data_IF_802212626050
#
_entry.id   IF_802212626050
#
_cell.length_a   1.000
_cell.length_b   1.000
_cell.length_c   1.000
_cell.angle_alpha   90.00
_cell.angle_beta   90.00
_cell.angle_gamma   90.00
#
_symmetry.space_group_name_H-M   'P 1'
#
loop_
_entity.id
_entity.type
_entity.pdbx_description
1 polymer ?
#
# COMPACT_ATOMS: atom_id res chain seq x y z
N UNK A 1 -24.51 -38.00 19.58
CA UNK A 1 -24.79 -37.70 18.18
C UNK A 1 -25.54 -36.61 17.26
N UNK A 2 -27.13 -36.90 17.99
CA UNK A 2 -28.17 -35.78 17.37
C UNK A 2 -27.95 -34.53 17.23
N UNK A 3 -27.00 -33.87 18.28
CA UNK A 3 -27.13 -32.60 18.64
C UNK A 3 -25.88 -31.84 17.49
N UNK A 4 -24.81 -33.15 17.61
CA UNK A 4 -23.60 -32.86 16.76
C UNK A 4 -24.19 -32.77 14.96
N UNK A 5 -25.20 -33.65 14.60
CA UNK A 5 -25.58 -33.98 13.69
C UNK A 5 -26.68 -32.36 13.15
N UNK A 6 -27.26 -32.00 14.08
CA UNK A 6 -27.91 -30.79 13.93
C UNK A 6 -27.00 -29.29 13.96
N UNK A 7 -25.75 -29.51 14.80
CA UNK A 7 -24.89 -28.22 14.68
C UNK A 7 -24.19 -28.21 13.12
N UNK A 8 -23.96 -29.51 12.60
CA UNK A 8 -23.50 -29.33 11.53
C UNK A 8 -24.39 -28.90 10.19
N UNK A 9 -25.55 -29.17 10.35
CA UNK A 9 -27.14 -29.63 9.75
C UNK A 9 -27.03 -27.76 9.28
N UNK A 10 -26.77 -26.93 10.34
CA UNK A 10 -26.92 -25.60 10.54
C UNK A 10 -25.70 -24.58 9.80
N UNK A 11 -24.32 -25.09 10.45
CA UNK A 11 -23.45 -24.49 10.33
C UNK A 11 -22.75 -24.74 9.13
N UNK A 12 -23.11 -25.75 8.76
CA UNK A 12 -22.17 -25.80 6.73
C UNK A 12 -22.92 -25.20 6.21
N UNK A 13 -24.54 -25.18 6.04
CA UNK A 13 -25.14 -24.31 5.16
C UNK A 13 -24.91 -22.34 5.64
N UNK A 14 -24.77 -22.04 6.69
CA UNK A 14 -24.25 -20.87 7.39
C UNK A 14 -22.87 -20.48 6.87
N UNK A 15 -22.19 -21.22 6.56
CA UNK A 15 -20.33 -21.06 6.48
C UNK A 15 -20.32 -20.76 4.39
N UNK A 16 -21.24 -21.72 3.70
CA UNK A 16 -21.35 -21.64 2.40
C UNK A 16 -22.12 -20.21 2.17
N UNK A 17 -23.20 -20.16 2.87
CA UNK A 17 -24.01 -18.78 2.83
C UNK A 17 -22.60 -17.24 2.60
N UNK A 18 -22.27 -17.74 4.15
CA UNK A 18 -21.11 -16.34 4.61
C UNK A 18 -20.19 -16.42 3.32
N UNK A 19 -19.33 -17.71 2.90
CA UNK A 19 -18.41 -17.98 1.81
C UNK A 19 -19.24 -17.12 0.68
N UNK A 20 -20.01 -17.71 -0.07
CA UNK A 20 -21.08 -16.80 -1.11
C UNK A 20 -20.94 -15.39 -1.17
N UNK A 21 -21.27 -14.82 -0.04
CA UNK A 21 -21.29 -13.46 0.27
C UNK A 21 -20.16 -12.96 0.46
N UNK A 22 -19.08 -13.13 1.26
CA UNK A 22 -17.48 -13.17 0.92
C UNK A 22 -17.29 -12.93 -0.41
N UNK A 23 -17.39 -13.94 -1.47
CA UNK A 23 -16.95 -14.08 -2.79
C UNK A 23 -17.50 -12.79 -3.95
N UNK A 24 -18.64 -12.67 -3.12
CA UNK A 24 -19.55 -11.55 -4.04
C UNK A 24 -18.25 -10.29 -3.60
N UNK A 25 -19.02 -10.03 -1.93
CA UNK A 25 -18.19 -8.71 -1.94
C UNK A 25 -16.90 -8.68 -2.38
N UNK A 26 -16.05 -9.68 -2.74
CA UNK A 26 -14.61 -9.90 -2.87
C UNK A 26 -14.33 -9.05 -4.42
N UNK A 27 -15.78 -9.91 -5.20
CA UNK A 27 -15.50 -9.32 -6.39
C UNK A 27 -16.31 -8.11 -6.95
N UNK A 28 -16.62 -7.77 -5.82
CA UNK A 28 -17.30 -6.07 -5.83
C UNK A 28 -16.29 -4.89 -5.28
N UNK A 29 -15.11 -5.73 -4.03
CA UNK A 29 -14.21 -5.03 -4.38
C UNK A 29 -13.46 -4.32 -4.71
N UNK A 30 -13.46 -5.04 -6.22
CA UNK A 30 -12.65 -4.73 -7.40
C UNK A 30 -12.29 -3.30 -7.35
N UNK A 31 -12.89 -2.66 -6.32
CA UNK A 31 -13.05 -1.26 -5.90
C UNK A 31 -12.10 0.00 -7.03
N UNK A 32 -12.74 0.54 -8.03
CA UNK A 32 -12.98 1.92 -8.62
C UNK A 32 -11.74 2.58 -8.25
N UNK A 33 -10.85 2.40 -8.96
CA UNK A 33 -9.55 3.34 -9.08
C UNK A 33 -10.16 4.29 -9.23
N UNK A 34 -9.70 5.71 -8.58
CA UNK A 34 -10.33 7.12 -8.61
C UNK A 34 -8.93 7.37 -10.12
N UNK A 35 -10.34 7.98 -10.66
CA UNK A 35 -9.43 9.40 -11.72
C UNK A 35 -8.89 10.21 -11.55
N UNK A 36 -7.18 10.05 -11.76
CA UNK A 36 -6.50 10.86 -11.31
C UNK A 36 -6.10 11.80 -12.82
N UNK A 37 -6.82 13.15 -12.45
CA UNK A 37 -5.80 14.56 -13.08
C UNK A 37 -5.04 15.15 -12.89
N UNK A 38 -3.90 15.30 -14.18
CA UNK A 38 -2.62 16.03 -13.51
C UNK A 38 -2.27 16.94 -14.82
N UNK A 39 -1.41 17.87 -14.17
CA UNK A 39 -1.24 19.08 -14.65
C UNK A 39 -0.22 18.67 -15.76
N UNK A 40 -0.34 19.65 -16.73
CA UNK A 40 1.39 19.56 -17.44
C UNK A 40 2.63 18.75 -16.81
N UNK A 41 3.42 18.19 -17.60
CA UNK A 41 4.68 17.52 -17.39
C UNK A 41 5.16 18.84 -17.46
N UNK A 42 6.28 19.31 -16.07
CA UNK A 42 7.04 20.25 -16.54
C UNK A 42 8.43 19.43 -16.94
N UNK A 43 8.66 20.33 -18.40
CA UNK A 43 9.97 20.41 -19.00
C UNK A 43 10.64 21.40 -18.91
N UNK A 44 11.75 20.73 -18.51
CA UNK A 44 12.71 21.14 -18.54
C UNK A 44 13.83 21.47 -19.63
N UNK A 45 14.49 22.50 -20.33
CA UNK A 45 15.10 22.41 -21.35
C UNK A 45 16.14 23.99 -21.43
N UNK A 46 17.38 23.92 -21.70
CA UNK A 46 18.52 24.34 -21.51
C UNK A 46 17.91 26.18 -22.36
N UNK A 47 18.03 27.42 -21.79
CA UNK A 47 17.17 28.45 -22.93
C UNK A 47 15.70 28.88 -22.61
N UNK A 48 15.50 28.02 -21.52
CA UNK A 48 13.89 28.17 -20.78
C UNK A 48 13.91 29.16 -19.96
N UNK A 49 13.08 30.08 -20.18
CA UNK A 49 12.63 31.39 -18.85
C UNK A 49 12.34 30.31 -18.05
N UNK A 50 13.28 30.66 -16.90
CA UNK A 50 12.53 29.87 -15.80
C UNK A 50 13.55 30.79 -14.23
N UNK A 51 13.05 31.12 -13.45
CA UNK A 51 13.41 31.40 -12.06
C UNK A 51 13.76 30.42 -11.41
N UNK A 52 14.44 31.14 -9.46
CA UNK A 52 14.54 29.92 -8.82
C UNK A 52 13.06 30.09 -7.81
N UNK A 53 11.83 30.77 -7.96
CA UNK A 53 10.88 30.70 -6.97
C UNK A 53 9.71 30.04 -7.58
N UNK A 54 9.74 30.58 -9.35
CA UNK A 54 8.67 29.91 -10.15
C UNK A 54 9.04 28.19 -9.80
N UNK A 55 10.53 28.11 -10.19
CA UNK A 55 10.68 26.33 -10.30
C UNK A 55 10.69 25.89 -8.80
N UNK A 56 10.73 26.52 -7.97
CA UNK A 56 10.37 26.08 -6.59
C UNK A 56 8.51 25.51 -6.61
N UNK A 57 7.96 26.74 -7.09
CA UNK A 57 6.59 26.65 -6.93
C UNK A 57 6.18 25.40 -7.89
N UNK A 58 6.85 25.24 -8.73
CA UNK A 58 6.44 24.04 -9.83
C UNK A 58 6.67 22.70 -9.11
N UNK A 59 8.04 22.95 -8.71
CA UNK A 59 8.09 21.71 -7.80
C UNK A 59 7.25 21.45 -7.03
N UNK A 60 6.81 22.18 -5.73
CA UNK A 60 6.07 22.08 -4.65
C UNK A 60 4.54 21.73 -5.29
N UNK A 61 4.32 21.90 -6.50
CA UNK A 61 3.04 21.61 -7.11
C UNK A 61 2.82 20.24 -6.97
N UNK A 62 4.48 19.83 -7.82
CA UNK A 62 4.21 18.57 -8.39
C UNK A 62 4.82 17.51 -7.03
N UNK A 63 4.84 17.48 -5.59
CA UNK A 63 4.61 17.00 -4.58
C UNK A 63 6.38 16.98 -3.79
N UNK A 64 7.15 17.75 -4.56
CA UNK A 64 8.78 17.46 -4.27
C UNK A 64 9.02 18.34 -2.90
N UNK A 65 10.24 17.87 -2.49
CA UNK A 65 10.20 18.35 -0.90
C UNK A 65 11.79 18.37 -1.16
N UNK A 66 12.71 19.44 -0.70
CA UNK A 66 13.91 19.82 -0.03
C UNK A 66 13.96 19.03 0.90
N UNK A 67 15.33 18.10 0.54
CA UNK A 67 15.89 17.34 1.14
C UNK A 67 17.55 17.47 1.71
N UNK A 68 17.94 18.93 1.08
CA UNK A 68 19.23 19.05 1.20
C UNK A 68 20.20 18.46 0.36
N UNK A 69 20.15 17.67 -0.08
CA UNK A 69 20.81 16.55 -1.10
C UNK A 69 20.72 16.33 -2.55
N UNK A 70 19.27 15.97 -2.77
CA UNK A 70 18.29 15.90 -3.76
C UNK A 70 19.00 14.28 -4.11
N UNK A 71 18.21 13.24 -3.30
CA UNK A 71 19.03 11.95 -3.51
C UNK A 71 18.00 11.44 -3.76
N UNK A 72 16.78 11.35 -2.53
CA UNK A 72 15.49 10.32 -2.39
C UNK A 72 14.32 10.79 -3.75
N UNK A 73 13.42 9.60 -3.73
CA UNK A 73 12.42 10.19 -5.14
C UNK A 73 11.75 11.49 -4.56
N UNK A 74 11.14 12.22 -5.55
CA UNK A 74 10.53 13.07 -5.67
C UNK A 74 10.95 14.21 -4.60
N UNK A 75 12.58 14.19 -4.85
CA UNK A 75 13.05 15.18 -3.74
C UNK A 75 14.39 16.43 -4.47
N UNK A 76 13.99 17.63 -3.95
CA UNK A 76 15.40 18.30 -4.63
C UNK A 76 16.12 19.16 -3.62
N UNK A 77 17.60 19.29 -4.06
CA UNK A 77 18.51 20.31 -3.12
C UNK A 77 18.96 21.68 -4.17
N UNK A 78 18.74 22.69 -3.51
CA UNK A 78 19.07 23.80 -3.93
C UNK A 78 20.73 24.55 -3.19
N UNK A 79 21.95 25.04 -4.19
CA UNK A 79 23.02 25.62 -3.20
C UNK A 79 23.22 26.81 -4.48
N UNK A 80 22.59 28.21 -4.40
CA UNK A 80 22.05 29.33 -5.26
C UNK A 80 21.37 28.94 -6.10
N UNK A 81 21.78 29.46 -7.35
CA UNK A 81 21.30 29.07 -8.62
C UNK A 81 21.60 27.62 -8.80
N UNK A 82 22.05 26.74 -8.44
CA UNK A 82 21.99 25.13 -8.60
C UNK A 82 21.29 24.32 -8.24
N UNK A 83 20.49 23.67 -8.55
CA UNK A 83 19.36 22.55 -8.56
C UNK A 83 19.80 21.18 -8.61
N UNK A 84 19.46 20.30 -7.60
CA UNK A 84 19.45 18.66 -7.84
C UNK A 84 18.15 18.10 -7.41
N UNK A 85 17.34 17.77 -8.74
CA UNK A 85 16.24 17.11 -8.67
C UNK A 85 16.04 15.86 -8.76
N UNK A 86 15.53 14.89 -8.18
CA UNK A 86 15.49 13.44 -7.88
C UNK A 86 14.36 13.20 -8.31
N UNK A 87 14.04 13.12 -9.69
CA UNK A 87 12.81 12.93 -10.27
C UNK A 87 12.36 11.20 -10.04
N UNK A 88 11.56 11.09 -9.57
CA UNK A 88 10.60 9.45 -9.38
C UNK A 88 10.21 8.54 -10.76
N UNK A 89 10.37 9.32 -11.86
CA UNK A 89 9.15 8.71 -12.94
C UNK A 89 8.10 8.70 -12.91
N UNK A 90 7.69 8.61 -14.48
CA UNK A 90 6.09 8.31 -14.18
C UNK A 90 5.24 7.67 -15.51
N UNK A 91 4.45 7.46 -16.25
CA UNK A 91 4.14 6.69 -16.78
C UNK A 91 3.32 7.99 -17.32
N UNK A 92 3.57 8.57 -18.82
CA UNK A 92 2.87 9.87 -19.46
C UNK A 92 2.34 9.21 -20.97
N UNK A 93 1.48 9.69 -21.25
CA UNK A 93 0.38 9.51 -22.87
C UNK A 93 1.48 8.97 -23.39
N UNK A 94 2.63 9.53 -23.93
CA UNK A 94 4.08 9.26 -24.49
C UNK A 94 4.54 7.91 -24.65
N UNK A 95 4.31 7.31 -23.05
CA UNK A 95 5.21 6.37 -22.61
C UNK A 95 5.69 6.54 -21.52
N UNK A 96 6.30 5.47 -20.85
CA UNK A 96 7.39 5.68 -19.46
C UNK A 96 8.43 6.77 -19.44
N UNK A 97 8.50 7.28 -18.63
CA UNK A 97 9.58 8.48 -17.88
C UNK A 97 10.37 7.86 -16.97
N UNK A 98 11.30 7.37 -17.63
CA UNK A 98 12.03 6.82 -16.04
C UNK A 98 12.70 7.52 -15.02
N UNK A 99 12.79 7.34 -13.97
CA UNK A 99 13.37 7.70 -12.84
C UNK A 99 14.88 8.38 -12.94
N UNK A 100 15.03 9.59 -12.80
CA UNK A 100 16.11 9.84 -13.08
C UNK A 100 16.48 11.38 -12.04
N UNK A 101 17.88 11.10 -11.90
CA UNK A 101 18.37 12.78 -10.78
C UNK A 101 19.27 13.57 -12.09
N UNK A 102 18.42 15.17 -11.92
CA UNK A 102 18.92 15.90 -12.89
C UNK A 102 19.44 17.32 -12.17
N UNK A 103 20.44 17.56 -12.41
CA UNK A 103 21.62 18.66 -12.37
C UNK A 103 21.27 20.00 -13.16
N UNK A 104 20.34 20.93 -12.20
CA UNK A 104 20.23 22.22 -13.09
C UNK A 104 20.98 23.72 -12.63
N UNK A 105 21.40 24.71 -13.70
CA UNK A 105 21.65 25.50 -12.86
C UNK A 105 20.97 26.81 -13.75
N UNK A 106 20.63 27.63 -12.94
CA UNK A 106 20.10 28.64 -13.42
C UNK A 106 20.52 29.93 -13.27
N UNK A 107 20.92 30.78 -14.38
CA UNK A 107 21.35 31.79 -14.53
C UNK A 107 20.34 32.72 -15.37
N UNK A 108 20.50 34.52 -15.72
CA UNK A 108 19.58 35.38 -16.54
C UNK A 108 18.59 35.35 -16.24
N UNK A 109 17.42 34.57 -15.17
CA UNK A 109 16.09 34.57 -15.06
C UNK A 109 16.02 32.91 -16.05
N UNK A 110 16.29 32.25 -16.29
CA UNK A 110 16.42 30.84 -17.16
C UNK A 110 17.27 29.97 -17.24
N UNK A 111 17.28 28.59 -17.47
CA UNK A 111 17.92 27.27 -17.42
C UNK A 111 19.70 27.67 -18.10
N UNK A 112 20.71 27.47 -17.60
CA UNK A 112 21.70 28.07 -18.49
C UNK A 112 21.99 26.55 -18.70
N UNK A 113 22.18 25.98 -18.11
CA UNK A 113 22.86 24.05 -18.22
C UNK A 113 22.07 23.44 -17.69
N UNK A 114 22.03 21.99 -17.80
CA UNK A 114 20.87 20.77 -17.82
C UNK A 114 21.75 19.19 -18.11
N UNK A 115 21.98 18.57 -16.68
CA UNK A 115 23.13 17.54 -17.22
C UNK A 115 22.22 16.54 -16.06
N UNK A 116 22.47 15.53 -16.47
CA UNK A 116 22.19 14.00 -15.24
C UNK A 116 23.54 14.61 -14.60
N UNK A 117 22.67 14.24 -12.95
CA UNK A 117 23.01 13.95 -12.02
C UNK A 117 25.05 12.67 -11.93
N UNK A 118 24.15 11.65 -11.73
CA UNK A 118 24.53 10.66 -12.18
C UNK A 118 25.82 10.10 -13.04
N UNK A 119 26.13 10.60 -14.54
CA UNK A 119 26.73 10.80 -15.41
C UNK A 119 27.54 11.44 -15.93
N UNK A 120 26.83 12.67 -15.50
CA UNK A 120 27.56 14.17 -16.17
C UNK A 120 26.80 14.79 -17.46
N UNK A 121 26.27 14.21 -17.94
CA UNK A 121 25.96 14.25 -19.98
C UNK A 121 24.90 15.38 -19.70
N UNK A 122 25.44 16.03 -20.49
CA UNK A 122 24.73 17.24 -21.09
C UNK A 122 23.31 16.74 -21.57
N UNK A 123 22.03 17.46 -21.01
CA UNK A 123 20.80 16.97 -21.73
C UNK A 123 19.77 17.83 -22.41
N UNK A 124 19.66 17.66 -23.55
CA UNK A 124 18.57 18.44 -24.20
C UNK A 124 17.31 18.84 -23.75
N UNK A 125 16.66 17.91 -22.83
CA UNK A 125 15.39 17.90 -22.30
C UNK A 125 15.46 16.82 -20.71
N UNK A 126 14.82 17.56 -19.89
CA UNK A 126 14.33 17.12 -18.34
C UNK A 126 13.04 17.39 -18.63
N UNK A 127 11.87 15.59 -18.55
CA UNK A 127 10.62 16.01 -18.00
C UNK A 127 10.71 15.61 -16.49
N UNK A 128 10.40 16.22 -15.83
CA UNK A 128 9.37 16.25 -14.40
C UNK A 128 8.03 16.07 -14.28
N UNK A 129 7.72 14.75 -13.13
CA UNK A 129 6.52 14.85 -12.22
C UNK A 129 5.67 15.73 -12.73
N UNK A 130 4.37 15.14 -13.18
CA UNK A 130 3.34 16.42 -13.04
C UNK A 130 2.53 16.80 -11.87
N UNK A 131 2.32 17.57 -11.30
CA UNK A 131 1.53 18.13 -10.62
C UNK A 131 -0.27 17.47 -10.47
N UNK A 132 -0.34 17.15 -9.60
CA UNK A 132 -1.69 16.24 -9.24
C UNK A 132 -2.59 17.80 -8.88
N UNK A 133 -3.56 17.50 -10.18
CA UNK A 133 -4.74 18.74 -9.40
C UNK A 133 -5.98 18.16 -8.79
N UNK A 134 -6.46 17.22 -9.32
CA UNK A 134 -7.48 16.67 -8.82
C UNK A 134 -7.90 15.00 -8.45
N UNK A 135 -8.53 14.38 -7.68
CA UNK A 135 -8.46 12.88 -7.52
C UNK A 135 -10.53 13.29 -7.77
N UNK A 136 -10.81 12.48 -9.06
CA UNK A 136 -12.49 11.97 -9.08
C UNK A 136 -12.05 10.98 -8.44
N UNK A 137 -13.23 11.43 -7.03
CA UNK A 137 -13.85 10.07 -6.55
C UNK A 137 -15.35 9.45 -7.36
N UNK A 138 -15.32 7.72 -6.94
CA UNK A 138 -16.91 7.71 -7.83
C UNK A 138 -17.95 8.13 -6.70
N UNK A 139 -18.72 7.66 -6.77
CA UNK A 139 -20.18 7.38 -5.45
C UNK A 139 -19.32 6.77 -3.75
N UNK A 140 -18.43 6.17 -3.53
CA UNK A 140 -17.64 6.12 -2.32
C UNK A 140 -16.30 6.96 -2.37
N UNK A 141 -16.21 7.57 -1.23
CA UNK A 141 -14.80 8.45 -1.36
C UNK A 141 -13.57 7.94 -0.57
N UNK A 142 -13.64 6.86 -0.90
CA UNK A 142 -11.92 6.27 -0.36
C UNK A 142 -11.15 6.64 -1.36
N UNK A 143 -9.92 7.11 -0.71
CA UNK A 143 -8.65 6.76 -1.60
C UNK A 143 -8.02 5.28 -1.42
N UNK A 144 -8.04 4.37 -2.53
CA UNK A 144 -7.09 3.71 -2.54
C UNK A 144 -5.86 3.13 -3.33
N UNK A 145 -4.95 3.04 -2.88
CA UNK A 145 -3.65 2.18 -4.23
C UNK A 145 -3.42 1.21 -3.68
N UNK A 146 -3.95 0.41 -5.05
CA UNK A 146 -3.34 -0.83 -5.09
C UNK A 146 -2.19 -1.02 -5.09
N UNK A 147 -1.47 -1.84 -3.98
CA UNK A 147 0.23 -1.82 -4.11
C UNK A 147 0.03 -3.69 -4.29
N UNK A 148 1.15 -4.09 -5.10
CA UNK A 148 1.76 -6.03 -4.60
C UNK A 148 1.90 -6.13 -3.45
N UNK A 149 2.06 -6.90 -2.71
CA UNK A 149 2.73 -7.28 -1.44
C UNK A 149 4.64 -7.22 -1.47
N UNK A 150 4.90 -7.99 -3.16
CA UNK A 150 5.96 -7.71 -3.24
C UNK A 150 6.32 -5.68 -3.43
N UNK A 151 5.58 -4.71 -3.59
CA UNK A 151 5.85 -3.08 -3.24
C UNK A 151 6.06 -2.95 -1.89
N UNK A 152 5.27 -3.54 -0.86
CA UNK A 152 5.71 -2.72 0.37
C UNK A 152 6.44 -2.41 1.24
N UNK A 153 7.24 -1.41 1.80
CA UNK A 153 8.32 -1.84 2.35
C UNK A 153 8.11 -2.55 3.30
N UNK A 154 9.31 -3.63 3.39
CA UNK A 154 9.68 -4.52 4.59
C UNK A 154 8.97 -4.22 6.22
N UNK A 155 9.46 -2.46 6.46
CA UNK A 155 9.65 -2.26 7.82
C UNK A 155 7.68 -1.94 7.62
N UNK A 156 7.07 -1.52 6.57
CA UNK A 156 5.67 -1.45 7.41
C UNK A 156 4.91 -2.64 7.54
N UNK A 157 5.54 -3.61 6.95
CA UNK A 157 4.90 -5.38 6.79
C UNK A 157 5.03 -5.49 8.57
N UNK A 158 6.23 -5.96 8.35
CA UNK A 158 6.83 -5.94 9.98
C UNK A 158 6.40 -5.48 11.06
N UNK A 159 6.51 -3.92 11.20
CA UNK A 159 5.75 -3.13 12.33
C UNK A 159 4.70 -3.52 12.06
N UNK A 160 3.84 -3.55 11.18
CA UNK A 160 2.65 -3.66 11.30
C UNK A 160 2.05 -5.02 12.07
N UNK A 161 2.86 -6.26 11.41
CA UNK A 161 2.78 -7.54 12.12
C UNK A 161 2.78 -7.67 13.83
N UNK A 162 4.00 -7.05 14.26
CA UNK A 162 4.88 -6.44 15.51
C UNK A 162 3.41 -5.74 16.36
N UNK A 163 2.76 -4.89 15.85
CA UNK A 163 2.05 -4.11 16.35
C UNK A 163 0.60 -4.37 16.66
N UNK A 164 -0.21 -5.25 15.67
CA UNK A 164 -1.43 -5.45 15.11
C UNK A 164 -1.62 -6.86 15.80
N UNK A 165 -0.64 -7.84 15.09
CA UNK A 165 -0.83 -9.49 15.11
C UNK A 165 0.86 -9.94 15.21
N UNK A 166 1.50 -10.02 16.31
CA UNK A 166 2.82 -10.71 16.79
C UNK A 166 2.75 -12.18 16.33
N UNK A 167 1.67 -12.88 16.03
CA UNK A 167 1.91 -14.54 15.70
C UNK A 167 1.39 -14.31 14.21
N UNK A 168 1.09 -13.82 13.57
CA UNK A 168 0.21 -13.72 12.64
C UNK A 168 0.61 -14.80 11.38
N UNK A 169 1.98 -15.22 11.75
CA UNK A 169 2.52 -16.28 10.80
C UNK A 169 2.58 -17.29 11.23
N UNK A 170 1.95 -17.71 12.47
CA UNK A 170 1.61 -19.68 13.17
C UNK A 170 0.36 -19.72 13.41
N UNK A 171 -0.79 -18.80 13.17
CA UNK A 171 -2.20 -18.99 13.03
C UNK A 171 -2.71 -19.04 11.45
N UNK A 172 -3.67 -19.35 11.45
CA UNK A 172 -4.12 -19.78 9.93
C UNK A 172 -5.64 -18.59 10.60
N UNK A 173 -5.58 -17.16 10.24
CA UNK A 173 -6.94 -16.05 9.94
C UNK A 173 -7.15 -16.02 11.56
N UNK A 174 -6.93 -17.38 12.81
CA UNK A 174 -7.19 -16.63 13.84
C UNK A 174 -7.23 -16.80 15.01
N UNK A 175 -5.87 -16.59 15.80
CA UNK A 175 -5.18 -16.29 17.09
C UNK A 175 -6.02 -16.97 18.39
N UNK A 176 -6.56 -18.22 18.76
CA UNK A 176 -7.01 -18.59 19.91
C UNK A 176 -6.49 -18.14 21.51
N UNK A 177 -4.95 -18.05 21.08
CA UNK A 177 -4.06 -18.21 22.05
C UNK A 177 -4.54 -16.52 22.52
N UNK A 178 -3.40 -15.70 21.83
CA UNK A 178 -4.43 -14.59 22.06
C UNK A 178 -5.72 -14.05 22.50
N UNK A 179 -6.64 -14.52 21.71
CA UNK A 179 -8.10 -14.30 22.23
C UNK A 179 -7.86 -15.18 24.30
N UNK A 180 -7.47 -16.05 24.44
CA UNK A 180 -7.12 -16.62 25.64
C UNK A 180 -6.42 -15.58 26.59
N UNK A 181 -5.70 -15.25 25.87
CA UNK A 181 -4.59 -14.44 26.68
C UNK A 181 -5.40 -13.23 27.04
N UNK A 182 -6.01 -12.89 25.83
CA UNK A 182 -6.83 -10.87 26.06
C UNK A 182 -8.18 -11.41 27.23
N UNK A 183 -8.73 -12.67 27.19
CA UNK A 183 -10.08 -12.50 27.88
C UNK A 183 -9.48 -13.14 29.58
N UNK A 184 -8.15 -13.23 29.56
CA UNK A 184 -7.75 -13.89 31.16
C UNK A 184 -7.11 -12.65 31.72
N UNK A 185 -6.59 -11.56 30.70
CA UNK A 185 -6.06 -10.46 31.29
C UNK A 185 -7.07 -9.79 31.74
N UNK A 186 -8.39 -9.84 30.79
CA UNK A 186 -9.76 -8.85 30.99
C UNK A 186 -10.42 -9.19 32.61
N UNK A 187 -10.30 -10.41 32.68
CA UNK A 187 -11.24 -11.23 33.92
C UNK A 187 -10.20 -10.61 35.21
N UNK A 188 -8.70 -10.32 34.96
CA UNK A 188 -7.64 -10.40 35.92
C UNK A 188 -7.67 -8.97 36.37
N UNK A 189 -8.27 -7.89 35.12
CA UNK A 189 -7.96 -6.60 35.21
C UNK A 189 -9.18 -5.81 35.71
N UNK A 190 -10.36 -6.66 35.95
CA UNK A 190 -11.63 -6.43 36.71
C UNK A 190 -12.88 -5.90 35.83
N UNK A 191 -12.73 -6.81 34.77
CA UNK A 191 -13.30 -5.90 33.49
C UNK A 191 -13.26 -5.53 32.39
N UNK A 192 -11.91 -4.79 32.40
CA UNK A 192 -11.28 -3.81 31.69
C UNK A 192 -10.55 -3.87 30.51
N UNK A 193 -11.07 -3.92 29.15
CA UNK A 193 -10.32 -4.78 28.32
C UNK A 193 -8.91 -3.77 27.75
N UNK A 194 -8.20 -4.52 28.01
CA UNK A 194 -6.62 -3.56 27.97
C UNK A 194 -5.74 -4.12 26.75
N UNK A 195 -6.34 -5.19 25.89
CA UNK A 195 -5.57 -5.57 24.85
C UNK A 195 -6.69 -6.19 23.91
N UNK A 196 -6.55 -5.41 22.82
CA UNK A 196 -6.93 -6.63 21.16
C UNK A 196 -6.57 -7.41 21.43
N UNK A 197 -7.95 -8.66 21.03
CA UNK A 197 -8.05 -9.65 20.62
C UNK A 197 -8.44 -9.82 19.01
N UNK A 198 -8.59 -9.60 18.26
CA UNK A 198 -8.50 -9.44 17.51
C UNK A 198 -7.56 -9.00 15.81
N UNK A 199 -7.41 -10.39 14.85
CA UNK A 199 -6.08 -10.64 14.35
C UNK A 199 -6.40 -9.34 12.96
N UNK A 200 -5.04 -9.60 12.31
CA UNK A 200 -5.37 -8.70 10.93
C UNK A 200 -6.47 -9.22 10.09
N UNK A 201 -6.85 -10.74 9.91
CA UNK A 201 -8.02 -11.54 9.02
C UNK A 201 -9.13 -11.01 9.52
N UNK A 202 -9.19 -11.05 11.02
CA UNK A 202 -10.73 -10.66 11.25
C UNK A 202 -10.65 -8.68 11.48
N UNK A 203 -9.47 -8.24 11.48
CA UNK A 203 -10.29 -6.54 11.27
C UNK A 203 -10.53 -6.29 9.62
N UNK A 204 -9.71 -7.21 8.84
CA UNK A 204 -9.98 -7.72 7.34
C UNK A 204 -11.50 -7.67 7.02
N UNK A 205 -11.94 -8.96 7.60
CA UNK A 205 -12.80 -9.46 7.83
C UNK A 205 -14.54 -8.49 8.09
N UNK A 206 -14.18 -7.72 9.58
CA UNK A 206 -14.68 -6.59 10.02
C UNK A 206 -15.10 -5.07 8.95
N UNK A 207 -13.86 -5.11 8.76
CA UNK A 207 -14.24 -3.05 7.42
C UNK A 207 -13.47 -3.86 6.23
N UNK A 208 -13.34 -4.60 5.26
CA UNK A 208 -13.10 -5.12 4.17
C UNK A 208 -14.25 -5.58 3.28
N UNK A 209 -15.27 -6.77 4.49
CA UNK A 209 -16.10 -7.78 3.59
C UNK A 209 -17.51 -7.42 3.50
N UNK A 210 -17.53 -7.32 5.30
CA UNK A 210 -19.46 -7.82 5.86
C UNK A 210 -19.50 -5.82 6.12
N UNK A 211 -19.01 -4.45 6.03
CA UNK A 211 -19.27 -3.65 6.22
C UNK A 211 -19.59 -3.59 7.72
N UNK A 212 -19.94 -4.40 8.37
CA UNK A 212 -20.99 -4.28 9.70
C UNK A 212 -20.14 -3.00 10.54
N UNK A 213 -21.08 -2.17 10.85
CA UNK A 213 -21.11 -0.94 11.79
C UNK A 213 -20.21 -1.38 13.02
N UNK A 214 -19.76 0.06 13.75
CA UNK A 214 -19.08 -0.27 14.79
C UNK A 214 -19.62 -1.04 16.05
N UNK A 215 -20.87 -1.39 16.37
CA UNK A 215 -21.52 -1.93 17.63
C UNK A 215 -20.74 -3.04 17.73
N UNK A 216 -20.63 -3.26 18.97
CA UNK A 216 -19.94 -4.31 19.85
C UNK A 216 -20.70 -5.42 19.76
N UNK A 217 -21.54 -6.46 19.65
CA UNK A 217 -22.58 -7.31 19.32
C UNK A 217 -21.43 -8.80 19.38
N UNK A 218 -21.95 -9.27 20.49
CA UNK A 218 -21.59 -10.70 20.60
C UNK A 218 -21.77 -11.83 18.95
N UNK A 219 -22.83 -11.38 18.86
CA UNK A 219 -23.72 -11.85 17.48
C UNK A 219 -22.44 -11.16 15.86
N UNK A 220 -21.95 -10.29 16.21
CA UNK A 220 -20.70 -9.82 15.51
C UNK A 220 -19.23 -10.52 15.23
N UNK A 221 -19.61 -10.69 16.69
CA UNK A 221 -17.81 -11.15 16.70
C UNK A 221 -17.96 -12.67 16.40
N UNK A 222 -18.67 -13.43 16.17
CA UNK A 222 -19.09 -14.84 15.88
C UNK A 222 -19.31 -14.68 14.36
N UNK A 223 -19.67 -13.90 14.10
CA UNK A 223 -19.46 -13.70 12.29
C UNK A 223 -18.38 -13.29 11.71
N UNK A 224 -17.59 -12.81 11.86
CA UNK A 224 -16.42 -12.12 12.06
C UNK A 224 -15.62 -13.30 12.15
N UNK A 225 -15.38 -14.38 13.14
CA UNK A 225 -14.56 -15.48 13.03
C UNK A 225 -15.26 -16.55 12.22
N UNK A 226 -16.16 -16.38 12.09
CA UNK A 226 -17.03 -17.48 11.03
C UNK A 226 -16.43 -16.97 9.20
N UNK A 227 -16.75 -16.01 9.13
CA UNK A 227 -16.23 -15.13 7.50
C UNK A 227 -14.69 -15.30 7.42
N UNK A 228 -13.65 -15.06 8.48
CA UNK A 228 -12.10 -14.66 8.64
C UNK A 228 -12.01 -16.41 8.43
N UNK A 229 -12.38 -17.46 9.02
CA UNK A 229 -12.38 -19.20 8.92
C UNK A 229 -12.90 -19.55 7.03
N UNK A 230 -13.96 -19.13 6.81
CA UNK A 230 -14.48 -19.51 5.55
C UNK A 230 -13.59 -18.68 4.68
N UNK A 231 -12.92 -17.04 4.47
CA UNK A 231 -12.38 -16.80 3.71
C UNK A 231 -10.57 -17.44 3.55
N UNK A 232 -10.38 -17.67 4.78
CA UNK A 232 -8.79 -18.52 4.83
C UNK A 232 -9.25 -19.88 4.32
N UNK A 233 -10.21 -20.56 4.29
CA UNK A 233 -10.32 -21.59 3.68
C UNK A 233 -10.71 -21.83 2.17
N UNK A 234 -11.44 -20.61 1.50
CA UNK A 234 -11.85 -20.28 0.59
C UNK A 234 -10.45 -20.16 -0.14
N UNK A 235 -8.81 -20.08 0.13
CA UNK A 235 -7.62 -19.60 -0.36
C UNK A 235 -7.31 -20.46 -1.44
N UNK A 236 -7.07 -20.39 -2.83
CA UNK A 236 -7.18 -21.48 -3.17
C UNK A 236 -5.36 -21.58 -3.21
N UNK A 237 -4.59 -22.84 -2.46
CA UNK A 237 -3.29 -23.32 -2.17
C UNK A 237 -2.43 -22.97 -3.65
N UNK A 238 -3.08 -22.26 -4.57
CA UNK A 238 -2.34 -22.35 -5.99
C UNK A 238 -2.58 -20.63 -6.58
N UNK A 239 -2.45 -19.44 -6.52
CA UNK A 239 -2.44 -18.38 -6.55
C UNK A 239 -1.16 -17.54 -6.72
N UNK A 240 0.15 -18.12 -7.25
CA UNK A 240 0.88 -17.20 -8.40
C UNK A 240 0.64 -17.55 -9.61
N UNK A 241 0.28 -16.44 -10.02
CA UNK A 241 0.16 -16.95 -11.33
C UNK A 241 1.59 -16.81 -12.02
N UNK A 242 1.84 -17.73 -13.39
CA UNK A 242 3.11 -17.91 -13.95
C UNK A 242 3.96 -17.28 -14.24
N UNK A 243 4.78 -16.68 -13.81
CA UNK A 243 5.77 -15.40 -14.53
C UNK A 243 5.64 -15.22 -15.99
N UNK A 244 5.41 -14.12 -16.41
CA UNK A 244 5.71 -14.47 -18.16
C UNK A 244 7.25 -14.98 -18.45
N UNK A 245 7.15 -15.24 -19.65
CA UNK A 245 8.53 -16.60 -19.94
C UNK A 245 9.21 -14.78 -20.61
N UNK A 246 10.01 -14.19 -19.61
CA UNK A 246 11.12 -13.25 -20.38
C UNK A 246 12.35 -13.21 -19.59
N UNK A 247 13.04 -13.99 -19.43
CA UNK A 247 14.34 -13.66 -18.58
C UNK A 247 14.85 -12.89 -17.72
N UNK A 248 14.27 -13.28 -16.64
CA UNK A 248 14.77 -12.97 -15.54
C UNK A 248 14.40 -13.77 -13.90
N UNK A 249 15.39 -14.82 -13.28
CA UNK A 249 14.95 -15.57 -12.64
C UNK A 249 14.49 -15.32 -11.28
N UNK A 250 13.69 -14.63 -11.07
CA UNK A 250 12.99 -14.41 -9.80
C UNK A 250 12.29 -15.32 -8.82
N UNK A 251 13.52 -16.35 -8.16
CA UNK A 251 13.25 -17.21 -7.55
C UNK A 251 11.83 -16.80 -6.67
N UNK A 252 10.78 -17.80 -7.07
CA UNK A 252 9.75 -17.61 -5.90
C UNK A 252 10.03 -18.27 -4.20
N UNK A 253 10.77 -17.38 -3.70
CA UNK A 253 10.88 -17.74 -2.31
C UNK A 253 9.61 -17.78 -1.25
N UNK A 254 9.46 -19.39 -1.05
CA UNK A 254 8.49 -19.64 0.15
C UNK A 254 9.46 -18.92 1.08
N UNK A 255 8.82 -18.31 1.77
CA UNK A 255 8.88 -17.66 3.17
C UNK A 255 8.99 -18.16 3.96
N UNK A 256 9.94 -19.03 4.54
CA UNK A 256 10.50 -20.05 5.63
C UNK A 256 11.00 -18.61 6.17
N UNK A 257 10.87 -18.78 7.62
CA UNK A 257 11.28 -18.01 9.09
C UNK A 257 12.46 -18.79 9.05
N UNK A 258 13.63 -17.76 9.06
CA UNK A 258 14.91 -18.33 9.03
C UNK A 258 14.80 -18.47 11.35
N UNK A 259 14.81 -19.41 11.76
CA UNK A 259 14.91 -19.71 12.99
C UNK A 259 16.81 -19.48 12.85
N UNK A 260 16.95 -18.29 13.44
CA UNK A 260 17.88 -18.09 14.28
C UNK A 260 18.00 -17.29 15.43
N UNK A 261 18.56 -18.08 16.65
CA UNK A 261 18.43 -17.78 18.24
C UNK A 261 18.82 -16.30 18.20
N UNK A 262 18.35 -15.37 19.28
CA UNK A 262 19.10 -14.73 20.43
C UNK A 262 18.66 -14.78 21.72
#
# INVERSE_FOLDING_TARGET
MAAVALGLGFLIPYTLYLNQQVTQRFGELRWQIPTRVYARPLVLTPGKAMDAATLKTELAASAYRDDGQGKEPATYAVNGGRFVISSRGYNDVDGRVAPRRVELSLADGGVASLRDADNRKALKAARLDPARIATLYGQKQEERRLIRMDEAPDLLVTGLQAVEDKDFNRHHGIDLSGIARAVWVTIRSGGQSRQGASTLTQQLARSGLLGIGKEQTVTRKFNEVLCTWASVAARPSTACPPAPSSGSAATCRRWKPSRSRC
#
